data_IF_940325193213
#
_entry.id   IF_940325193213
#
_cell.length_a   1.000
_cell.length_b   1.000
_cell.length_c   1.000
_cell.angle_alpha   90.00
_cell.angle_beta   90.00
_cell.angle_gamma   90.00
#
_symmetry.space_group_name_H-M   'P 1'
#
loop_
_entity.id
_entity.type
_entity.pdbx_description
1 polymer ?
#
# COMPACT_ATOMS: atom_id res chain seq x y z
N UNK A 1 -20.38 7.02 -2.63
CA UNK A 1 -19.74 7.14 -1.41
C UNK A 1 -18.58 5.60 -1.62
N UNK A 2 -18.95 4.72 -1.77
CA UNK A 2 -17.92 3.61 -1.62
C UNK A 2 -17.06 2.99 -2.77
N UNK A 3 -17.44 4.02 -4.26
CA UNK A 3 -15.93 3.47 -4.97
C UNK A 3 -14.94 4.20 -4.72
N UNK A 4 -15.19 6.09 -3.99
CA UNK A 4 -13.96 6.40 -3.53
C UNK A 4 -12.62 6.09 -2.14
N UNK A 5 -13.92 5.24 -1.42
CA UNK A 5 -13.00 4.07 -0.21
C UNK A 5 -12.20 3.45 -0.31
N UNK A 6 -12.97 2.36 -1.48
CA UNK A 6 -12.46 1.47 -2.18
C UNK A 6 -11.39 1.57 -3.25
N UNK A 7 -11.40 2.73 -3.65
CA UNK A 7 -9.95 3.48 -4.03
C UNK A 7 -8.53 3.45 -3.48
N UNK A 8 -9.51 4.27 -2.51
CA UNK A 8 -8.04 4.46 -1.25
C UNK A 8 -7.82 3.36 -0.90
N UNK A 9 -8.22 2.25 -0.81
CA UNK A 9 -8.20 0.67 -0.06
C UNK A 9 -7.10 0.27 -1.04
N UNK A 10 -7.33 0.23 -2.40
CA UNK A 10 -6.52 -0.52 -3.51
C UNK A 10 -5.06 0.05 -4.02
N UNK A 11 -5.65 1.68 -3.52
CA UNK A 11 -4.27 1.85 -3.83
C UNK A 11 -2.92 1.57 -2.92
N UNK A 12 -3.69 2.41 -1.35
CA UNK A 12 -2.78 1.47 -0.44
C UNK A 12 -2.27 -0.29 -0.29
N UNK A 13 -2.99 -0.73 -1.40
CA UNK A 13 -2.75 -2.05 -1.45
C UNK A 13 -1.50 -2.36 -3.03
N UNK A 14 -1.79 -0.90 -3.97
CA UNK A 14 -0.57 -1.67 -4.89
C UNK A 14 0.46 -0.51 -4.44
N UNK A 15 0.78 0.80 -3.40
CA UNK A 15 1.91 1.41 -2.93
C UNK A 15 3.16 0.66 -2.42
N UNK A 16 4.29 0.40 -3.33
CA UNK A 16 5.70 -0.20 -2.50
C UNK A 16 5.98 0.81 -1.56
N UNK A 17 6.18 0.55 -0.05
CA UNK A 17 6.85 -0.30 0.29
C UNK A 17 5.82 -0.55 2.25
N UNK A 18 6.36 -1.51 2.93
CA UNK A 18 5.66 -1.44 3.96
C UNK A 18 5.30 -0.48 4.63
N UNK A 19 5.21 0.75 4.01
CA UNK A 19 4.53 2.38 4.91
C UNK A 19 2.80 2.39 4.79
N UNK A 20 2.16 1.41 3.82
CA UNK A 20 1.18 1.15 4.25
C UNK A 20 0.31 0.38 5.02
N UNK A 21 1.80 -0.66 4.82
CA UNK A 21 0.92 -2.23 6.17
C UNK A 21 0.48 -1.65 7.47
N UNK A 22 1.10 -1.06 8.06
CA UNK A 22 1.42 -0.61 9.50
C UNK A 22 0.30 0.55 9.89
N UNK A 23 0.52 0.73 8.88
CA UNK A 23 -0.85 2.65 8.71
C UNK A 23 -2.04 2.01 8.49
N UNK A 24 -2.39 1.16 7.68
CA UNK A 24 -4.08 0.55 7.64
C UNK A 24 -4.56 -0.73 7.66
N UNK A 25 -3.75 -1.67 8.31
CA UNK A 25 -3.57 -2.40 8.95
C UNK A 25 -3.52 -1.90 10.57
N UNK A 26 -4.61 -1.69 11.29
CA UNK A 26 -4.51 -1.35 12.60
C UNK A 26 -3.53 -2.41 13.44
N UNK A 27 -2.58 -1.26 14.38
CA UNK A 27 -1.58 -1.54 14.97
C UNK A 27 -2.74 -2.41 16.06
N UNK A 28 -2.42 -3.96 15.90
CA UNK A 28 -2.76 -4.99 16.86
C UNK A 28 -2.58 -4.73 18.14
N UNK A 29 -3.06 -4.10 19.47
CA UNK A 29 -1.90 -3.52 20.08
C UNK A 29 -1.53 -4.82 21.31
N UNK A 30 -2.03 -5.83 20.83
CA UNK A 30 -1.40 -6.91 22.00
C UNK A 30 -0.42 -8.25 20.22
N UNK A 31 -0.85 -7.70 19.45
CA UNK A 31 0.30 -8.52 18.68
C UNK A 31 1.49 -8.22 18.04
N UNK A 32 2.84 -8.01 17.96
CA UNK A 32 3.84 -7.66 18.13
C UNK A 32 4.26 -8.01 16.62
N UNK A 33 4.78 -7.18 15.13
CA UNK A 33 4.94 -7.63 14.00
C UNK A 33 5.92 -8.93 14.47
N UNK A 34 5.93 -10.05 13.47
CA UNK A 34 6.76 -11.16 13.68
C UNK A 34 8.35 -10.34 13.60
N UNK A 35 8.89 -9.65 12.95
CA UNK A 35 9.93 -9.11 12.81
C UNK A 35 10.75 -8.38 14.44
N UNK A 36 9.30 -7.92 14.99
CA UNK A 36 9.42 -6.96 15.95
C UNK A 36 10.03 -7.57 17.77
N UNK A 37 9.80 -8.99 17.39
CA UNK A 37 9.42 -10.17 18.58
C UNK A 37 11.36 -10.11 18.76
N UNK A 38 11.11 -10.13 20.04
CA UNK A 38 12.59 -10.09 20.63
C UNK A 38 13.60 -8.71 20.80
N UNK A 39 12.68 -7.70 20.00
CA UNK A 39 13.17 -6.12 20.14
C UNK A 39 13.16 -6.06 21.79
N UNK A 40 13.96 -4.92 21.68
CA UNK A 40 14.51 -4.11 23.17
C UNK A 40 13.51 -3.12 23.13
N UNK A 41 13.22 -2.58 24.34
CA UNK A 41 12.19 -0.98 24.59
C UNK A 41 12.46 -0.26 23.49
N UNK A 42 13.80 -0.07 23.29
CA UNK A 42 14.65 1.11 22.90
C UNK A 42 13.88 1.42 21.59
N UNK A 43 13.77 -0.26 20.92
CA UNK A 43 13.76 -0.14 19.46
C UNK A 43 12.44 -0.37 19.10
N UNK A 44 11.62 -1.25 20.35
CA UNK A 44 10.08 -0.86 19.69
C UNK A 44 9.37 0.79 19.97
N UNK A 45 10.15 1.69 20.55
CA UNK A 45 10.01 2.99 20.90
C UNK A 45 10.23 3.64 19.46
N UNK A 46 11.42 3.08 18.65
CA UNK A 46 11.72 3.50 17.66
C UNK A 46 10.67 3.52 16.51
N UNK A 47 10.89 1.92 16.99
CA UNK A 47 9.87 1.34 15.82
C UNK A 47 8.30 2.44 15.71
N UNK A 48 7.74 2.69 17.32
CA UNK A 48 6.55 3.58 17.13
C UNK A 48 6.63 5.00 16.44
N UNK A 49 7.71 5.45 16.77
CA UNK A 49 8.46 6.75 15.88
C UNK A 49 8.10 6.58 14.75
N UNK A 50 8.97 5.85 13.72
CA UNK A 50 8.80 5.68 12.51
C UNK A 50 7.05 5.37 11.71
N UNK A 51 6.73 4.34 12.79
CA UNK A 51 5.20 4.61 12.14
C UNK A 51 4.63 5.37 12.02
N UNK A 52 4.45 6.30 13.33
CA UNK A 52 3.59 7.77 13.35
C UNK A 52 4.20 9.02 12.61
N UNK A 53 5.33 9.04 11.89
CA UNK A 53 5.64 9.87 11.39
C UNK A 53 5.03 10.30 9.96
N UNK A 54 3.98 10.83 9.51
CA UNK A 54 3.30 11.12 8.57
C UNK A 54 3.93 11.83 7.56
N UNK A 55 4.70 12.09 8.30
CA UNK A 55 5.60 13.62 7.02
C UNK A 55 6.69 12.76 6.22
N UNK A 56 7.02 11.54 6.26
CA UNK A 56 7.82 10.86 5.99
C UNK A 56 7.20 10.05 4.73
N UNK A 57 8.31 10.42 3.20
CA UNK A 57 7.96 9.81 2.09
C UNK A 57 8.05 8.58 2.50
N UNK A 58 7.56 7.62 1.88
CA UNK A 58 7.82 5.71 1.48
C UNK A 58 9.06 5.70 1.62
N UNK A 59 10.32 6.07 0.57
CA UNK A 59 11.59 5.71 0.81
C UNK A 59 11.95 6.25 1.77
N UNK A 60 11.76 7.33 2.56
CA UNK A 60 12.25 7.64 3.41
C UNK A 60 11.85 6.84 4.95
N UNK A 61 10.32 6.51 4.82
CA UNK A 61 10.24 4.92 5.70
C UNK A 61 10.48 3.91 5.71
N UNK A 62 11.18 3.74 4.83
CA UNK A 62 11.57 2.46 4.64
C UNK A 62 13.10 2.14 4.94
N UNK A 63 13.71 3.48 4.52
CA UNK A 63 15.21 3.81 5.29
C UNK A 63 15.52 3.37 6.83
N UNK A 64 14.33 4.18 7.71
CA UNK A 64 14.37 4.43 8.77
C UNK A 64 14.00 2.69 9.00
N UNK A 65 12.88 2.17 8.67
CA UNK A 65 12.57 0.88 9.04
C UNK A 65 13.97 -0.26 8.72
N UNK A 66 14.26 0.07 7.54
CA UNK A 66 15.55 -1.31 7.37
C UNK A 66 16.62 -0.92 8.41
N UNK A 67 17.14 0.67 8.80
CA UNK A 67 17.95 0.75 9.65
C UNK A 67 17.75 0.68 10.51
N UNK A 68 16.51 -0.01 11.26
CA UNK A 68 15.90 -0.04 12.67
C UNK A 68 15.72 -2.18 12.85
N UNK A 69 15.21 -2.56 11.54
CA UNK A 69 15.47 -3.83 11.52
C UNK A 69 16.97 -4.36 11.41
N UNK A 70 18.21 -3.85 10.36
CA UNK A 70 19.64 -4.19 11.27
C UNK A 70 20.01 -4.07 12.23
N UNK A 71 19.24 -3.48 13.29
CA UNK A 71 19.72 -3.79 14.81
C UNK A 71 19.21 -4.76 15.27
N UNK A 72 18.17 -5.79 14.95
CA UNK A 72 17.61 -7.00 15.42
C UNK A 72 18.13 -7.76 15.09
N UNK A 73 17.76 -9.16 15.86
CA UNK A 73 18.55 -10.17 15.85
C UNK A 73 18.30 -10.86 14.30
N UNK A 74 19.10 -11.97 14.18
CA UNK A 74 18.88 -12.54 12.62
C UNK A 74 17.71 -13.06 12.25
N UNK A 75 17.16 -13.67 13.02
CA UNK A 75 15.92 -14.39 12.92
C UNK A 75 14.91 -13.24 12.84
N UNK A 76 14.77 -11.96 12.97
CA UNK A 76 14.20 -10.88 12.93
C UNK A 76 14.12 -10.09 11.46
N UNK A 77 15.32 -10.00 11.20
CA UNK A 77 15.77 -9.71 9.86
C UNK A 77 15.14 -10.58 8.83
N UNK A 78 15.33 -11.75 8.96
CA UNK A 78 14.63 -12.93 8.22
C UNK A 78 13.31 -13.15 7.94
N UNK A 79 12.72 -12.59 9.12
CA UNK A 79 11.22 -12.59 9.17
C UNK A 79 10.74 -11.39 8.21
N UNK A 80 11.38 -10.25 8.86
CA UNK A 80 11.18 -8.82 7.78
C UNK A 80 11.55 -9.23 6.56
N UNK A 81 12.46 -9.88 5.94
CA UNK A 81 12.31 -9.96 4.85
C UNK A 81 11.81 -10.78 3.70
N UNK A 82 11.32 -11.79 4.68
CA UNK A 82 10.39 -13.04 3.92
C UNK A 82 8.79 -12.14 4.05
N UNK A 83 8.76 -11.02 5.01
CA UNK A 83 7.21 -10.65 4.76
C UNK A 83 7.57 -9.17 3.52
N UNK A 84 8.70 -8.94 3.26
CA UNK A 84 8.73 -7.68 2.29
C UNK A 84 8.61 -8.45 0.83
N UNK A 85 9.11 -9.68 0.98
CA UNK A 85 9.09 -10.99 -0.78
C UNK A 85 7.87 -10.53 -0.44
N UNK A 86 6.86 -11.49 0.10
CA UNK A 86 5.28 -11.41 -0.10
C UNK A 86 4.42 -10.68 -0.36
N UNK A 87 5.16 -9.24 0.56
CA UNK A 87 4.15 -8.21 0.22
C UNK A 87 4.52 -7.63 -1.27
N UNK A 88 6.11 -7.68 -1.70
CA UNK A 88 5.75 -7.22 -3.25
C UNK A 88 5.40 -8.03 -4.30
N UNK A 89 5.48 -9.64 -4.07
CA UNK A 89 4.68 -10.39 -4.65
C UNK A 89 2.82 -10.35 -5.01
N UNK A 90 2.44 -9.86 -3.34
CA UNK A 90 1.06 -10.08 -3.68
C UNK A 90 0.62 -8.76 -4.59
N UNK A 91 1.49 -7.77 -4.32
CA UNK A 91 1.68 -6.09 -5.21
C UNK A 91 1.54 -6.48 -6.48
N UNK A 92 2.61 -7.24 -7.11
CA UNK A 92 2.76 -7.36 -8.43
C UNK A 92 1.72 -8.22 -8.66
N UNK A 93 0.83 -9.20 -8.57
CA UNK A 93 -0.17 -10.05 -8.47
C UNK A 93 -1.51 -8.94 -8.70
N UNK A 94 -1.69 -7.92 -7.77
CA UNK A 94 -2.90 -7.25 -7.41
C UNK A 94 -2.64 -5.89 -8.59
N UNK A 95 -1.40 -5.76 -8.94
CA UNK A 95 -1.11 -4.94 -9.87
C UNK A 95 -1.58 -5.40 -11.45
N UNK A 96 -1.13 -6.51 -11.78
CA UNK A 96 -1.11 -7.53 -12.88
C UNK A 96 -2.88 -7.68 -13.15
N UNK A 97 -3.61 -7.91 -12.37
CA UNK A 97 -5.46 -8.11 -11.85
C UNK A 97 -5.85 -6.94 -12.53
N UNK A 98 -5.04 -5.78 -11.23
CA UNK A 98 -5.64 -4.53 -11.90
C UNK A 98 -5.60 -3.66 -13.40
N UNK A 99 -4.69 -4.24 -13.84
CA UNK A 99 -4.23 -3.90 -15.40
C UNK A 99 -4.78 -4.53 -16.67
N UNK A 100 -5.57 -6.04 -16.15
CA UNK A 100 -6.35 -6.50 -16.42
C UNK A 100 -7.63 -6.20 -16.65
N UNK A 101 -7.91 -6.28 -15.99
CA UNK A 101 -8.97 -5.76 -15.31
C UNK A 101 -9.82 -3.89 -16.16
N UNK A 102 -8.55 -3.31 -16.21
CA UNK A 102 -8.39 -2.01 -16.24
C UNK A 102 -9.15 -2.09 -18.54
N UNK A 103 -8.51 -3.17 -18.98
CA UNK A 103 -8.51 -3.31 -20.16
C UNK A 103 -9.70 -2.92 -21.24
N UNK A 104 -10.69 -3.71 -20.57
CA UNK A 104 -12.16 -3.61 -20.91
C UNK A 104 -12.97 -2.13 -20.46
N UNK A 105 -12.23 -0.93 -20.03
CA UNK A 105 -12.39 0.30 -19.73
C UNK A 105 -13.24 0.94 -20.55
N UNK A 106 -13.75 2.46 -20.70
CA UNK A 106 -14.32 3.10 -21.74
C UNK A 106 -12.32 4.63 -21.50
N UNK A 107 -12.33 4.75 -22.50
CA UNK A 107 -11.59 5.47 -22.55
C UNK A 107 -10.75 6.29 -21.20
N UNK A 108 -11.46 7.15 -21.28
CA UNK A 108 -11.61 7.91 -19.93
C UNK A 108 -11.24 7.17 -18.86
N UNK A 109 -11.90 5.93 -18.56
CA UNK A 109 -11.70 5.43 -17.29
C UNK A 109 -10.20 4.28 -17.31
N UNK A 110 -9.85 4.32 -18.96
CA UNK A 110 -9.01 3.30 -18.68
C UNK A 110 -7.48 4.41 -18.14
N UNK A 111 -7.56 5.56 -19.01
CA UNK A 111 -6.60 6.47 -19.07
C UNK A 111 -6.30 6.76 -17.33
N UNK A 112 -7.34 7.25 -17.01
CA UNK A 112 -7.53 7.18 -14.68
C UNK A 112 -7.19 6.14 -14.64
N UNK A 113 -7.63 5.18 -14.72
CA UNK A 113 -6.87 3.80 -14.05
C UNK A 113 -5.69 3.75 -14.06
N UNK A 114 -4.87 3.89 -15.35
CA UNK A 114 -3.46 4.05 -15.86
C UNK A 114 -2.48 4.91 -15.22
N UNK A 115 -3.30 6.46 -14.94
CA UNK A 115 -2.61 7.58 -14.17
C UNK A 115 -2.78 7.25 -12.37
N UNK A 116 -3.86 6.49 -12.10
CA UNK A 116 -3.93 5.60 -10.81
C UNK A 116 -2.89 4.82 -10.58
N UNK A 117 -2.38 4.00 -11.49
CA UNK A 117 -1.42 2.90 -11.05
C UNK A 117 -0.67 3.58 -11.22
N UNK A 118 -0.02 4.39 -12.06
CA UNK A 118 1.76 5.12 -12.16
C UNK A 118 1.78 5.91 -10.92
N UNK A 119 0.77 6.64 -10.50
CA UNK A 119 1.08 6.59 -8.62
C UNK A 119 1.53 6.09 -7.86
N UNK A 120 0.58 4.78 -7.83
CA UNK A 120 0.87 3.57 -7.17
C UNK A 120 2.11 3.30 -7.18
N UNK A 121 2.72 3.09 -8.30
CA UNK A 121 4.13 1.98 -9.04
C UNK A 121 4.94 3.51 -8.48
N UNK A 122 5.24 5.00 -8.48
CA UNK A 122 5.79 5.89 -7.93
C UNK A 122 5.49 6.53 -6.95
N UNK A 123 5.05 5.58 -6.16
CA UNK A 123 4.60 5.79 -4.21
C UNK A 123 5.59 6.07 -3.36
N UNK A 124 6.82 5.23 -3.98
CA UNK A 124 8.09 5.95 -3.38
C UNK A 124 8.79 7.10 -2.91
N UNK A 125 8.40 7.98 -4.50
CA UNK A 125 8.32 9.18 -4.24
C UNK A 125 7.85 10.51 -3.39
N UNK A 126 6.78 10.08 -2.37
CA UNK A 126 5.58 10.39 -2.00
C UNK A 126 4.92 10.45 -0.78
N UNK A 127 5.02 11.46 0.20
CA UNK A 127 3.94 11.49 1.48
C UNK A 127 2.95 11.04 1.05
N UNK A 128 2.30 10.33 2.25
CA UNK A 128 0.84 9.63 2.02
C UNK A 128 -0.06 10.81 1.94
N UNK A 129 -0.06 12.14 2.15
CA UNK A 129 -0.85 13.50 1.69
C UNK A 129 -0.66 13.52 0.14
N UNK A 130 0.84 13.56 -0.53
CA UNK A 130 0.72 14.03 -1.35
C UNK A 130 0.34 12.56 -2.73
N UNK A 131 0.07 11.47 -2.43
CA UNK A 131 -0.27 10.38 -2.71
C UNK A 131 -1.81 10.38 -2.92
N UNK A 132 -2.02 11.07 -1.49
CA UNK A 132 -4.04 11.22 -1.53
C UNK A 132 -4.25 12.58 -2.41
N UNK A 133 -3.64 13.89 -2.33
CA UNK A 133 -3.75 15.05 -2.99
C UNK A 133 -3.63 14.47 -4.84
N UNK A 134 -2.54 13.54 -5.27
CA UNK A 134 -2.51 13.07 -6.90
C UNK A 134 -3.70 12.35 -6.53
N UNK A 135 -4.15 11.47 -5.84
CA UNK A 135 -5.24 10.62 -6.20
C UNK A 135 -6.54 11.18 -6.26
N UNK A 136 -6.88 12.08 -5.42
CA UNK A 136 -7.93 13.31 -5.57
C UNK A 136 -7.87 14.27 -6.48
N UNK A 137 -6.73 14.42 -7.13
CA UNK A 137 -7.03 15.40 -8.34
C UNK A 137 -7.07 14.78 -9.66
N UNK A 138 -7.06 13.88 -9.57
CA UNK A 138 -7.16 12.59 -11.07
C UNK A 138 -8.56 11.92 -10.67
N UNK A 139 -9.12 11.90 -9.86
CA UNK A 139 -10.64 12.20 -9.71
C UNK A 139 -11.62 12.60 -10.03
N UNK A 140 -11.58 13.89 -9.26
CA UNK A 140 -12.20 15.46 -9.41
C UNK A 140 -12.24 15.06 -10.53
N UNK A 141 -11.51 14.96 -11.73
CA UNK A 141 -11.97 15.54 -13.36
C UNK A 141 -12.43 14.43 -13.74
N UNK A 142 -12.90 13.25 -13.20
CA UNK A 142 -13.82 12.07 -14.08
C UNK A 142 -14.93 12.68 -13.97
N UNK A 143 -15.80 11.86 -15.34
CA UNK A 143 -17.24 11.64 -15.40
C UNK A 143 -17.42 10.85 -14.53
N UNK A 144 -18.84 11.00 -14.20
CA UNK A 144 -19.77 10.10 -13.01
C UNK A 144 -19.16 8.10 -13.57
N UNK A 145 -19.65 8.64 -14.99
CA UNK A 145 -19.52 6.75 -15.71
C UNK A 145 -18.41 5.82 -15.49
N UNK A 146 -17.15 7.03 -15.84
CA UNK A 146 -16.05 6.69 -15.43
C UNK A 146 -15.25 6.64 -14.31
N UNK A 147 -15.66 7.08 -13.17
CA UNK A 147 -15.71 7.11 -11.40
C UNK A 147 -16.69 5.86 -11.25
N UNK A 148 -17.09 5.26 -11.63
CA UNK A 148 -18.23 4.01 -11.53
C UNK A 148 -17.41 3.14 -12.22
N UNK A 149 -16.93 3.16 -13.15
CA UNK A 149 -15.92 1.77 -14.04
C UNK A 149 -14.31 1.47 -13.34
N UNK A 150 -13.82 2.82 -12.74
CA UNK A 150 -12.66 2.72 -12.14
C UNK A 150 -13.03 2.45 -10.57
N UNK A 151 -14.03 2.31 -9.94
CA UNK A 151 -14.13 2.11 -8.57
C UNK A 151 -14.86 0.32 -8.84
N UNK A 152 -15.74 0.10 -10.09
CA UNK A 152 -15.45 -1.43 -9.92
C UNK A 152 -14.34 -2.51 -10.38
N UNK A 153 -13.32 -1.74 -11.17
CA UNK A 153 -11.94 -2.28 -11.20
C UNK A 153 -11.54 -2.58 -9.80
N UNK A 154 -11.50 -1.41 -9.01
CA UNK A 154 -10.84 -1.43 -7.79
C UNK A 154 -11.49 -1.96 -6.98
N UNK A 155 -12.49 -2.40 -6.72
CA UNK A 155 -13.24 -3.68 -5.78
C UNK A 155 -13.44 -4.99 -6.16
N UNK A 156 -13.42 -5.05 -7.72
CA UNK A 156 -12.85 -6.50 -8.05
C UNK A 156 -11.74 -7.01 -8.08
N UNK A 157 -10.52 -6.15 -7.71
CA UNK A 157 -9.27 -6.20 -7.34
C UNK A 157 -8.88 -6.65 -5.89
N UNK A 158 -9.72 -6.09 -5.23
CA UNK A 158 -10.05 -6.13 -3.87
C UNK A 158 -10.25 -7.44 -3.66
N UNK A 159 -11.53 -7.97 -4.18
CA UNK A 159 -12.35 -9.62 -4.08
C UNK A 159 -11.26 -10.50 -4.56
N UNK A 160 -10.36 -10.35 -5.70
CA UNK A 160 -9.49 -11.29 -5.93
C UNK A 160 -8.35 -11.22 -4.90
N UNK A 161 -7.77 -10.13 -4.30
CA UNK A 161 -7.17 -10.23 -3.28
C UNK A 161 -7.43 -11.41 -2.09
N UNK A 162 -8.77 -10.61 -1.77
CA UNK A 162 -8.97 -11.46 -0.89
C UNK A 162 -9.27 -13.31 -0.72
N UNK A 163 -10.17 -13.48 -2.32
CA UNK A 163 -10.53 -14.36 -2.69
C UNK A 163 -8.96 -15.63 -2.57
N UNK A 164 -8.04 -14.80 -2.82
CA UNK A 164 -6.86 -15.51 -3.51
C UNK A 164 -6.00 -15.55 -2.09
N UNK A 165 -6.31 -15.48 -0.70
CA UNK A 165 -5.50 -14.81 0.35
C UNK A 165 -4.35 -14.15 0.24
N UNK A 166 -4.20 -13.12 -0.74
CA UNK A 166 -2.49 -12.47 -0.93
C UNK A 166 -3.39 -11.48 0.36
N UNK A 167 -2.18 -11.21 0.96
CA UNK A 167 -1.69 -10.24 2.30
C UNK A 167 -2.15 -8.61 1.91
N UNK A 168 -3.14 -8.08 2.28
CA UNK A 168 -3.87 -7.20 2.27
C UNK A 168 -3.27 -6.49 3.32
#
# INVERSE_FOLDING_TARGET
MHAFELLLLFVGLVANVSAQLVRHTEYYPNSPLTFMVGATSEQIEQFKRIVADRNLSIKEYNKKMEALVAQLSPAAQEAYMKRISEVKESRRKLGLKFLELTSNLDMEAKLAAKVLFDVAVKSEEYTPDEMLRKKQAILRILSKKALDQVGDVCFQTIQFAYNNGLPL
#
